data_IF_652572174660
#
_entry.id   IF_652572174660
#
_cell.length_a   1.000
_cell.length_b   1.000
_cell.length_c   1.000
_cell.angle_alpha   90.00
_cell.angle_beta   90.00
_cell.angle_gamma   90.00
#
_symmetry.space_group_name_H-M   'P 1'
#
loop_
_entity.id
_entity.type
_entity.pdbx_description
1 polymer ?
#
# COMPACT_ATOMS: atom_id res chain seq x y z
N UNK A 1 23.18 42.32 -13.51
CA UNK A 1 23.76 43.61 -13.85
C UNK A 1 23.70 44.76 -12.77
N UNK A 2 24.51 45.38 -12.73
CA UNK A 2 24.24 47.00 -11.87
C UNK A 2 24.32 48.09 -12.37
N UNK A 3 22.86 48.38 -12.34
CA UNK A 3 22.80 49.86 -13.04
C UNK A 3 23.33 50.61 -11.53
N UNK A 4 24.75 51.79 -12.01
CA UNK A 4 24.62 53.08 -10.82
C UNK A 4 23.99 53.92 -11.30
N UNK A 5 23.27 54.39 -10.28
CA UNK A 5 22.53 55.11 -10.37
C UNK A 5 23.22 56.40 -10.43
N UNK A 6 22.89 56.99 -11.57
CA UNK A 6 23.96 58.50 -12.46
C UNK A 6 23.02 59.44 -11.87
N UNK A 7 21.75 60.32 -11.66
CA UNK A 7 21.15 61.16 -11.60
C UNK A 7 20.45 61.42 -9.75
N UNK A 8 20.01 62.87 -9.41
CA UNK A 8 19.99 63.13 -8.08
C UNK A 8 18.32 62.58 -7.87
N UNK A 9 17.63 62.64 -9.12
CA UNK A 9 16.19 62.93 -9.17
C UNK A 9 16.10 61.18 -8.93
N UNK A 10 16.77 59.94 -9.37
CA UNK A 10 16.78 58.37 -9.65
C UNK A 10 16.61 58.30 -8.16
N UNK A 11 17.66 59.56 -7.40
CA UNK A 11 18.30 58.78 -5.86
C UNK A 11 16.84 59.03 -4.83
N UNK A 12 16.44 60.26 -5.50
CA UNK A 12 14.93 60.55 -4.41
C UNK A 12 13.59 59.27 -4.90
N UNK A 13 13.16 58.92 -5.65
CA UNK A 13 12.60 58.07 -6.31
C UNK A 13 12.60 56.75 -5.58
N UNK A 14 13.94 56.88 -5.32
CA UNK A 14 14.63 55.10 -4.57
C UNK A 14 14.57 55.39 -3.38
N UNK A 15 14.66 56.37 -2.41
CA UNK A 15 14.63 57.03 -1.19
C UNK A 15 12.48 56.76 -0.89
N UNK A 16 12.16 57.17 -1.42
CA UNK A 16 10.64 57.66 -1.53
C UNK A 16 9.80 55.52 -1.59
N UNK A 17 10.61 55.07 -2.73
CA UNK A 17 10.14 53.82 -2.51
C UNK A 17 10.77 52.84 -1.50
N UNK A 18 11.80 53.28 -0.81
CA UNK A 18 12.41 52.82 0.15
C UNK A 18 11.19 52.64 1.57
N UNK A 19 11.23 54.01 1.70
CA UNK A 19 10.12 54.40 2.49
C UNK A 19 8.94 53.63 2.88
N UNK A 20 8.46 53.91 1.61
CA UNK A 20 6.71 53.71 1.03
C UNK A 20 6.83 51.94 1.32
N UNK A 21 7.71 50.96 0.67
CA UNK A 21 7.58 49.85 1.11
C UNK A 21 8.30 49.22 2.29
N UNK A 22 8.36 50.11 3.53
CA UNK A 22 8.50 49.87 4.74
C UNK A 22 9.96 49.25 4.63
N UNK A 23 10.75 49.04 3.97
CA UNK A 23 11.99 48.50 3.52
C UNK A 23 11.64 46.88 2.65
N UNK A 24 10.33 46.92 2.19
CA UNK A 24 10.67 45.86 1.50
C UNK A 24 11.27 45.96 -0.34
N UNK A 25 11.21 46.78 -0.94
CA UNK A 25 11.96 47.35 -1.71
C UNK A 25 13.08 48.06 -1.55
N UNK A 26 14.15 47.65 -1.94
CA UNK A 26 15.99 48.61 -1.81
C UNK A 26 16.30 48.89 -1.94
N UNK A 27 16.09 49.86 -3.37
CA UNK A 27 17.16 49.94 -4.51
C UNK A 27 18.76 50.38 -3.98
N UNK A 28 19.72 49.59 -4.76
CA UNK A 28 20.83 50.32 -3.66
C UNK A 28 21.12 51.86 -4.02
N UNK A 29 21.88 52.24 -3.04
CA UNK A 29 23.39 52.09 -2.60
C UNK A 29 23.08 51.56 -1.27
N UNK A 30 22.62 50.82 -0.53
CA UNK A 30 22.10 50.88 0.73
C UNK A 30 22.32 49.43 1.24
N UNK A 31 23.55 48.98 1.66
CA UNK A 31 23.79 47.21 2.47
C UNK A 31 22.51 46.94 3.56
N UNK A 32 22.33 45.87 3.05
CA UNK A 32 21.40 44.40 3.91
C UNK A 32 21.93 44.94 5.10
N UNK A 33 22.51 45.18 5.72
CA UNK A 33 22.88 45.61 6.90
C UNK A 33 22.03 46.93 7.54
N UNK A 34 22.33 48.16 6.75
CA UNK A 34 21.41 49.17 7.10
C UNK A 34 19.94 49.03 6.93
N UNK A 35 19.29 48.51 6.18
CA UNK A 35 18.30 47.94 6.01
C UNK A 35 17.51 47.65 6.91
N UNK A 36 18.31 46.49 7.59
CA UNK A 36 18.16 45.97 8.63
C UNK A 36 17.70 46.70 10.02
N UNK A 37 18.83 47.76 10.42
CA UNK A 37 18.72 48.63 11.29
C UNK A 37 17.64 49.52 11.02
N UNK A 38 17.25 49.99 10.41
CA UNK A 38 16.19 50.98 9.88
C UNK A 38 15.08 50.22 9.72
N UNK A 39 14.49 49.10 9.12
CA UNK A 39 13.67 48.45 9.38
C UNK A 39 13.47 47.09 9.88
N UNK A 40 13.66 47.09 11.09
CA UNK A 40 13.30 46.14 12.67
C UNK A 40 12.04 44.62 11.52
N UNK A 41 10.98 45.66 11.32
CA UNK A 41 9.93 44.96 11.18
C UNK A 41 10.28 43.79 9.56
N UNK A 42 10.86 43.86 9.00
CA UNK A 42 10.99 43.55 7.46
C UNK A 42 11.98 42.25 8.01
N UNK A 43 12.95 42.13 8.94
CA UNK A 43 13.50 40.52 9.61
C UNK A 43 12.62 39.83 9.94
N UNK A 44 11.51 40.43 11.16
CA UNK A 44 10.24 39.87 11.33
C UNK A 44 9.75 39.28 9.92
N UNK A 45 9.21 39.84 9.69
CA UNK A 45 8.60 38.88 8.30
C UNK A 45 9.68 38.25 7.44
N UNK A 46 10.61 38.39 7.28
CA UNK A 46 11.42 37.44 6.37
C UNK A 46 11.31 36.20 7.64
N UNK A 47 11.86 36.41 8.53
CA UNK A 47 12.04 34.89 9.48
C UNK A 47 10.74 34.47 9.66
N UNK A 48 9.23 34.57 9.86
CA UNK A 48 8.02 34.42 9.47
C UNK A 48 7.69 33.77 8.38
N UNK A 49 8.22 33.90 7.20
CA UNK A 49 8.35 33.71 5.79
C UNK A 49 8.88 32.06 6.01
N UNK A 50 10.22 32.65 6.31
CA UNK A 50 11.31 31.29 6.52
C UNK A 50 10.71 30.28 7.16
N UNK A 51 10.08 30.71 8.36
CA UNK A 51 9.65 29.86 9.18
C UNK A 51 8.03 28.98 8.51
N UNK A 52 7.24 29.53 7.67
CA UNK A 52 6.08 29.32 7.23
C UNK A 52 6.39 28.33 6.32
N UNK A 53 7.55 28.96 5.43
CA UNK A 53 8.22 27.93 3.99
C UNK A 53 9.04 26.76 4.55
N UNK A 54 9.38 26.35 6.11
CA UNK A 54 9.95 25.56 6.76
C UNK A 54 9.07 24.22 6.82
N UNK A 55 7.83 25.17 8.09
CA UNK A 55 6.51 24.71 8.43
C UNK A 55 6.01 23.59 7.10
N UNK A 56 5.91 24.50 5.73
CA UNK A 56 4.96 24.26 4.48
C UNK A 56 5.55 22.60 3.60
N UNK A 57 7.02 22.69 3.74
CA UNK A 57 8.08 21.83 3.47
C UNK A 57 8.02 20.77 4.26
N UNK A 58 8.06 20.64 5.67
CA UNK A 58 7.72 19.35 6.55
C UNK A 58 6.55 19.00 6.28
N UNK A 59 5.36 19.59 6.41
CA UNK A 59 4.13 19.17 6.45
C UNK A 59 4.20 18.45 4.61
N UNK A 60 4.91 19.08 3.52
CA UNK A 60 4.34 18.55 2.38
C UNK A 60 5.45 16.86 2.31
N UNK A 61 6.12 16.82 3.11
CA UNK A 61 7.44 16.00 3.19
C UNK A 61 6.78 14.40 4.41
N UNK A 62 5.73 15.42 5.52
CA UNK A 62 4.99 14.41 6.22
C UNK A 62 3.58 13.99 5.41
N UNK A 63 3.18 14.76 4.39
CA UNK A 63 2.04 13.93 4.08
C UNK A 63 2.47 12.75 2.53
N UNK A 64 3.86 13.06 2.03
CA UNK A 64 4.31 12.51 1.23
C UNK A 64 4.72 10.81 1.41
N UNK A 65 5.20 10.69 3.20
CA UNK A 65 5.08 9.80 3.70
C UNK A 65 4.42 9.07 4.07
N UNK A 66 3.38 9.82 4.28
CA UNK A 66 1.91 8.76 4.97
C UNK A 66 1.12 8.40 3.74
N UNK A 67 1.41 9.30 2.65
CA UNK A 67 0.65 8.66 1.71
C UNK A 67 1.50 7.69 0.57
N UNK A 68 2.52 7.33 1.39
CA UNK A 68 3.36 6.36 0.70
C UNK A 68 3.03 4.81 1.65
N UNK A 69 2.85 5.31 2.90
CA UNK A 69 2.65 3.78 3.70
C UNK A 69 1.52 3.41 3.68
N UNK A 70 0.62 4.62 3.31
CA UNK A 70 -0.88 4.32 2.95
C UNK A 70 -1.26 3.30 1.39
N UNK A 71 -0.33 3.65 0.87
CA UNK A 71 -0.35 2.64 -1.05
C UNK A 71 0.17 1.38 -0.22
N UNK A 72 1.61 1.32 0.23
CA UNK A 72 2.12 0.35 0.28
C UNK A 72 0.86 -0.99 1.17
N UNK A 73 -0.01 -0.27 2.52
CA UNK A 73 -0.89 -0.97 2.89
C UNK A 73 -1.67 -1.76 1.97
N UNK A 74 -2.44 -0.71 1.17
CA UNK A 74 -3.46 -0.87 0.28
C UNK A 74 -3.16 -2.18 -0.86
N UNK A 75 -1.43 -1.62 -1.29
CA UNK A 75 -1.49 -2.89 -2.11
C UNK A 75 -1.34 -4.72 -1.56
N UNK A 76 -0.33 -4.09 -0.36
CA UNK A 76 -0.50 -5.19 0.88
C UNK A 76 -1.58 -6.47 0.98
N UNK A 77 -2.86 -5.13 1.37
CA UNK A 77 -4.20 -5.68 1.30
C UNK A 77 -4.87 -5.90 0.14
N UNK A 78 -4.47 -5.18 -1.13
CA UNK A 78 -4.96 -5.94 -2.39
C UNK A 78 -4.42 -7.23 -2.71
N UNK A 79 -3.43 -7.63 -1.85
CA UNK A 79 -2.81 -8.54 -2.18
C UNK A 79 -3.04 -10.01 -1.49
N UNK A 80 -3.22 -9.77 -0.20
CA UNK A 80 -4.19 -10.44 0.58
C UNK A 80 -5.36 -11.01 0.08
N UNK A 81 -6.00 -9.98 -0.02
CA UNK A 81 -7.62 -10.27 -1.10
C UNK A 81 -7.33 -11.09 -2.30
N UNK A 82 -6.96 -11.08 -3.04
CA UNK A 82 -6.22 -11.86 -4.13
C UNK A 82 -5.67 -13.07 -3.57
N UNK A 83 -5.10 -13.02 -2.21
CA UNK A 83 -4.64 -14.55 -1.75
C UNK A 83 -6.10 -15.34 -1.37
N UNK A 84 -6.70 -14.74 -0.75
CA UNK A 84 -8.19 -15.13 -0.30
C UNK A 84 -9.04 -15.58 -1.52
N UNK A 85 -8.90 -14.69 -2.44
CA UNK A 85 -9.86 -15.01 -3.63
C UNK A 85 -9.72 -16.38 -4.26
N UNK A 86 -8.07 -16.26 -4.59
CA UNK A 86 -7.55 -17.73 -5.05
C UNK A 86 -7.78 -18.82 -4.34
N UNK A 87 -7.58 -18.70 -3.15
CA UNK A 87 -7.68 -19.88 -2.41
C UNK A 87 -9.44 -20.65 -2.58
N UNK A 88 -10.08 -19.85 -2.44
CA UNK A 88 -11.51 -20.22 -2.86
C UNK A 88 -11.81 -20.92 -4.11
N UNK A 89 -11.14 -21.38 -4.60
CA UNK A 89 -10.65 -22.17 -5.90
C UNK A 89 -9.29 -23.30 -5.91
N UNK A 90 -8.74 -23.60 -5.04
CA UNK A 90 -8.22 -24.33 -4.14
C UNK A 90 -8.99 -25.78 -3.46
N UNK A 91 -8.81 -26.73 -3.95
CA UNK A 91 -8.96 -27.75 -2.52
C UNK A 91 -7.30 -28.23 -1.69
N UNK A 92 -7.80 -29.05 -0.52
CA UNK A 92 -6.84 -29.80 -0.01
C UNK A 92 -5.69 -29.37 -0.21
N UNK A 93 -5.83 -30.62 -1.17
CA UNK A 93 -4.44 -31.07 -2.17
C UNK A 93 -3.85 -30.05 -3.16
N UNK A 94 -4.25 -28.78 -3.50
CA UNK A 94 -3.48 -27.37 -4.42
C UNK A 94 -3.20 -25.95 -3.16
N UNK A 95 -4.17 -26.87 -1.96
CA UNK A 95 -3.58 -25.56 -1.06
C UNK A 95 -2.27 -25.18 -0.63
N UNK A 96 -1.08 -26.54 -0.77
CA UNK A 96 0.02 -26.33 -0.15
C UNK A 96 0.63 -25.57 -1.81
N UNK A 97 0.30 -25.92 -2.76
CA UNK A 97 1.14 -24.83 -3.84
C UNK A 97 0.58 -23.79 -3.49
N UNK A 98 -0.36 -23.18 -3.45
CA UNK A 98 -1.25 -21.64 -2.76
C UNK A 98 -0.28 -20.97 -2.06
N UNK A 99 0.00 -21.72 -0.64
CA UNK A 99 0.64 -20.77 0.22
C UNK A 99 2.30 -21.05 0.39
N UNK A 100 2.79 -22.10 -0.92
CA UNK A 100 4.04 -21.29 -1.34
C UNK A 100 4.48 -20.35 -2.59
N UNK A 101 2.96 -19.93 -3.47
CA UNK A 101 3.11 -18.92 -3.75
C UNK A 101 2.98 -17.25 -2.83
N UNK A 102 2.12 -17.43 -1.94
CA UNK A 102 1.86 -16.49 -0.92
C UNK A 102 2.73 -16.48 0.22
N UNK A 103 3.81 -17.65 0.60
CA UNK A 103 4.58 -17.19 1.79
C UNK A 103 5.27 -15.95 2.06
N UNK A 104 5.20 -14.98 0.98
CA UNK A 104 6.04 -14.20 1.28
C UNK A 104 4.95 -12.98 2.02
N UNK A 105 3.42 -13.22 2.28
CA UNK A 105 2.70 -12.31 2.85
C UNK A 105 2.51 -12.53 4.28
N UNK A 106 2.46 -11.60 5.27
CA UNK A 106 2.64 -12.06 7.08
C UNK A 106 1.39 -13.05 6.87
N UNK A 107 1.47 -14.25 7.68
CA UNK A 107 0.63 -15.27 8.18
C UNK A 107 -1.05 -14.52 8.94
N UNK A 108 -0.70 -13.29 8.99
CA UNK A 108 -1.64 -13.06 9.97
C UNK A 108 -2.86 -12.42 9.03
N UNK A 109 -2.50 -11.90 7.51
CA UNK A 109 -2.91 -11.55 6.66
C UNK A 109 -3.98 -12.67 5.98
N UNK A 110 -3.46 -14.04 5.94
CA UNK A 110 -3.91 -15.26 4.93
C UNK A 110 -4.77 -15.83 6.19
N UNK A 111 -4.23 -16.18 7.38
CA UNK A 111 -4.54 -16.82 8.74
C UNK A 111 -6.39 -16.76 8.21
N UNK A 112 -7.52 -15.59 8.52
CA UNK A 112 -8.37 -15.01 8.48
C UNK A 112 -8.96 -16.02 7.08
N UNK A 113 -8.32 -15.95 5.76
CA UNK A 113 -9.25 -16.70 4.77
C UNK A 113 -9.01 -18.08 4.87
N UNK A 114 -7.66 -18.57 5.40
CA UNK A 114 -7.36 -19.85 5.19
C UNK A 114 -8.22 -20.83 6.61
N UNK A 115 -8.40 -20.13 7.45
CA UNK A 115 -9.58 -21.29 8.66
C UNK A 115 -11.09 -20.94 7.95
N UNK A 116 -11.42 -19.99 7.75
CA UNK A 116 -13.15 -19.69 6.57
C UNK A 116 -13.02 -21.02 5.55
N UNK A 117 -12.21 -21.37 4.68
CA UNK A 117 -11.20 -21.93 3.94
C UNK A 117 -11.91 -23.11 4.27
N UNK A 118 -10.75 -23.61 5.64
CA UNK A 118 -10.71 -24.93 5.76
C UNK A 118 -11.68 -25.64 6.64
N UNK A 119 -12.72 -24.80 6.80
CA UNK A 119 -14.15 -24.83 7.50
C UNK A 119 -15.46 -25.41 6.29
N UNK A 120 -14.73 -25.74 4.87
CA UNK A 120 -15.47 -25.96 3.93
C UNK A 120 -15.45 -27.25 3.74
N UNK A 121 -14.13 -28.08 4.38
CA UNK A 121 -13.75 -28.92 3.67
C UNK A 121 -14.14 -30.03 5.13
N UNK A 122 -14.33 -31.38 5.20
CA UNK A 122 -14.40 -32.57 5.63
C UNK A 122 -13.25 -32.96 6.42
N UNK A 123 -12.28 -33.36 5.51
CA UNK A 123 -11.46 -33.99 5.47
C UNK A 123 -10.46 -33.12 6.59
N UNK A 124 -10.50 -31.92 6.61
CA UNK A 124 -9.58 -30.83 7.17
C UNK A 124 -10.55 -30.25 9.11
N UNK A 125 -11.55 -31.57 9.27
CA UNK A 125 -12.16 -31.24 10.39
C UNK A 125 -10.94 -31.42 11.58
N UNK A 126 -10.09 -32.06 11.66
CA UNK A 126 -9.16 -32.18 13.05
C UNK A 126 -8.63 -31.04 13.05
N UNK A 127 -8.26 -30.34 11.72
CA UNK A 127 -7.10 -29.05 11.82
C UNK A 127 -7.95 -27.81 12.52
N UNK A 128 -9.13 -27.91 12.78
CA UNK A 128 -10.40 -26.83 13.03
C UNK A 128 -9.57 -26.62 14.74
N UNK A 129 -9.19 -27.48 15.44
CA UNK A 129 -9.18 -27.33 16.45
C UNK A 129 -7.23 -26.62 16.70
N UNK A 130 -6.98 -26.49 15.73
CA UNK A 130 -5.73 -25.74 15.70
C UNK A 130 -5.98 -23.98 15.66
N UNK A 131 -7.40 -23.55 15.43
CA UNK A 131 -7.57 -22.34 15.25
C UNK A 131 -7.76 -21.56 16.31
N UNK A 132 -6.63 -20.38 16.50
CA UNK A 132 -6.59 -19.62 17.61
C UNK A 132 -5.43 -20.31 18.64
N UNK A 133 -5.01 -21.20 18.36
CA UNK A 133 -3.68 -21.84 18.97
C UNK A 133 -2.69 -21.12 18.93
N UNK A 134 -2.47 -19.67 17.97
CA UNK A 134 -1.10 -19.31 17.72
C UNK A 134 -0.43 -20.41 16.96
N UNK A 135 -0.56 -20.88 16.26
CA UNK A 135 0.55 -22.29 15.72
C UNK A 135 0.62 -21.26 14.38
N UNK A 136 2.00 -21.58 13.93
CA UNK A 136 2.68 -20.68 12.68
C UNK A 136 1.58 -21.53 11.43
N UNK A 137 1.21 -20.68 10.14
CA UNK A 137 0.66 -21.79 9.27
C UNK A 137 1.47 -22.67 8.43
N UNK A 138 2.42 -22.32 8.12
CA UNK A 138 3.76 -23.40 7.86
C UNK A 138 3.49 -24.53 8.55
N UNK A 139 3.55 -24.90 9.72
CA UNK A 139 3.42 -25.84 10.22
C UNK A 139 2.18 -26.27 10.07
N UNK A 140 0.62 -26.11 9.95
CA UNK A 140 -0.31 -26.26 9.93
C UNK A 140 -0.84 -26.85 8.51
N UNK A 141 -0.08 -25.86 7.57
CA UNK A 141 0.22 -26.62 5.90
C UNK A 141 1.05 -27.99 5.96
N UNK A 142 1.52 -28.20 6.76
CA UNK A 142 2.87 -29.52 6.82
C UNK A 142 1.49 -30.48 7.24
N UNK A 143 0.98 -30.37 8.56
CA UNK A 143 -0.04 -31.16 9.14
C UNK A 143 -0.87 -31.54 8.20
N UNK A 144 -1.60 -30.52 7.50
CA UNK A 144 -2.64 -31.00 6.33
C UNK A 144 -1.93 -31.41 5.10
N UNK A 145 -0.64 -31.48 4.60
CA UNK A 145 -0.26 -32.34 3.65
C UNK A 145 -0.31 -33.82 4.15
N UNK A 146 -0.11 -33.86 5.36
CA UNK A 146 0.27 -35.20 6.09
C UNK A 146 -1.69 -35.82 5.98
N UNK A 147 -2.35 -34.88 6.43
CA UNK A 147 -3.47 -35.06 6.56
C UNK A 147 -4.10 -35.57 4.80
N UNK A 148 -4.09 -34.96 3.92
CA UNK A 148 -4.30 -35.31 2.61
C UNK A 148 -4.00 -36.59 2.24
N UNK A 149 -2.82 -36.48 2.46
CA UNK A 149 -2.77 -38.56 2.05
C UNK A 149 -3.12 -39.45 2.84
N UNK A 150 -3.70 -39.25 3.56
CA UNK A 150 -4.79 -40.26 4.49
C UNK A 150 -5.94 -40.40 3.87
N UNK A 151 -6.38 -38.67 3.32
CA UNK A 151 -7.80 -39.17 2.53
C UNK A 151 -8.31 -39.90 1.57
N UNK A 152 -9.09 -40.50 1.84
CA UNK A 152 -9.52 -41.61 0.93
C UNK A 152 -9.84 -40.96 -0.68
N UNK A 153 -9.66 -41.54 -1.49
CA UNK A 153 -10.04 -40.69 -3.10
C UNK A 153 -11.39 -40.10 -3.29
N UNK A 154 -12.50 -41.33 -2.84
CA UNK A 154 -14.06 -40.79 -3.39
C UNK A 154 -14.00 -39.67 -1.95
N UNK A 155 -13.57 -39.46 -0.75
CA UNK A 155 -13.26 -38.00 -0.33
C UNK A 155 -12.93 -36.76 -0.90
N UNK A 156 -11.82 -37.29 -1.19
CA UNK A 156 -11.03 -36.02 -2.27
C UNK A 156 -11.59 -35.78 -3.71
N UNK A 157 -12.50 -36.91 -4.18
CA UNK A 157 -13.61 -36.13 -5.27
C UNK A 157 -14.24 -35.56 -4.88
N UNK A 158 -15.06 -36.02 -3.99
CA UNK A 158 -16.45 -35.14 -2.84
C UNK A 158 -15.88 -33.62 -3.09
N UNK A 159 -14.94 -33.67 -2.56
CA UNK A 159 -14.58 -32.32 -1.97
C UNK A 159 -13.95 -31.74 -3.16
N UNK A 160 -13.62 -32.42 -3.99
CA UNK A 160 -13.08 -31.47 -5.70
C UNK A 160 -14.33 -30.77 -6.10
N UNK A 161 -15.74 -31.19 -5.93
CA UNK A 161 -16.94 -30.39 -6.29
C UNK A 161 -17.13 -28.76 -5.21
N UNK A 162 -16.38 -28.82 -4.01
CA UNK A 162 -16.69 -27.73 -3.21
C UNK A 162 -16.26 -26.57 -3.38
N UNK A 163 -15.51 -26.32 -4.47
CA UNK A 163 -14.69 -25.34 -5.07
C UNK A 163 -15.48 -24.69 -6.50
N UNK A 164 -15.81 -23.25 -6.39
CA UNK A 164 -16.87 -22.94 -7.39
C UNK A 164 -15.97 -22.65 -8.59
N UNK A 165 -16.98 -22.80 -9.71
CA UNK A 165 -16.65 -22.93 -11.05
C UNK A 165 -15.65 -23.72 -11.48
N UNK A 166 -15.50 -24.88 -11.27
CA UNK A 166 -14.69 -26.13 -11.57
C UNK A 166 -15.45 -26.48 -12.76
N UNK A 167 -14.75 -26.16 -14.08
CA UNK A 167 -15.36 -26.78 -14.96
C UNK A 167 -14.82 -28.32 -15.20
N UNK A 168 -15.68 -29.13 -15.17
CA UNK A 168 -15.41 -30.55 -15.01
C UNK A 168 -14.84 -31.16 -16.01
N UNK A 169 -13.74 -31.14 -16.47
CA UNK A 169 -12.80 -32.06 -16.67
C UNK A 169 -13.40 -33.39 -17.21
N UNK A 170 -14.28 -33.51 -17.55
CA UNK A 170 -14.77 -35.38 -18.07
C UNK A 170 -15.98 -35.34 -17.62
N UNK A 171 -17.01 -34.90 -18.76
CA UNK A 171 -18.49 -35.81 -19.75
C UNK A 171 -17.29 -36.32 -20.99
N UNK A 172 -17.56 -37.81 -20.77
CA UNK A 172 -16.94 -38.12 -21.89
C UNK A 172 -18.57 -37.98 -22.53
N UNK A 173 -17.97 -37.55 -24.13
CA UNK A 173 -19.05 -37.31 -25.19
C UNK A 173 -19.55 -38.79 -25.23
N UNK A 174 -20.17 -40.21 -24.86
CA UNK A 174 -20.29 -40.71 -25.32
C UNK A 174 -22.12 -40.21 -25.89
N UNK A 175 -22.22 -40.04 -27.37
CA UNK A 175 -23.11 -39.86 -28.03
C UNK A 175 -23.01 -41.05 -29.05
N UNK A 176 -22.70 -42.02 -28.87
CA UNK A 176 -23.21 -43.12 -29.95
C UNK A 176 -24.39 -43.26 -30.51
N UNK A 177 -24.37 -42.14 -31.60
CA UNK A 177 -25.77 -42.47 -32.85
C UNK A 177 -25.59 -43.73 -33.19
N UNK A 178 -26.19 -44.92 -32.51
CA UNK A 178 -26.73 -46.31 -33.02
C UNK A 178 -27.35 -45.87 -34.19
N UNK A 179 -26.53 -45.66 -35.49
CA UNK A 179 -26.93 -46.11 -36.52
C UNK A 179 -27.84 -47.29 -36.87
N UNK A 180 -28.73 -47.74 -36.66
CA UNK A 180 -29.79 -49.08 -36.96
C UNK A 180 -30.10 -48.64 -38.68
N UNK A 181 -29.98 -49.48 -38.90
CA UNK A 181 -31.05 -49.90 -40.43
C UNK A 181 -31.36 -48.86 -41.69
#
# INVERSE_FOLDING_TARGET
PRSRMTSISEYDHALNVLLESHGLHCPLPLSGSVRQQLFPEYCFALDDRREKKRALSMHAAARREASQAAREYMLLQGRAGQAAAELNFCTPLTASAWYSRWEDLPDELLEGAFWRWVKRFPSLRPLQESEGMGIPLWYVMSDMADMNLLTPEWLKATESGFCPNRIACGRPASVQRTGTA
#
